data_IF_983053873683
#
_entry.id   IF_983053873683
#
_cell.length_a   1.000
_cell.length_b   1.000
_cell.length_c   1.000
_cell.angle_alpha   90.00
_cell.angle_beta   90.00
_cell.angle_gamma   90.00
#
_symmetry.space_group_name_H-M   'P 1'
#
loop_
_entity.id
_entity.type
_entity.pdbx_description
1 polymer ?
#
# COMPACT_ATOMS: atom_id res chain seq x y z
N UNK A 1 -6.23 -0.92 16.50
CA UNK A 1 -6.32 -2.03 16.34
C UNK A 1 -6.41 -2.93 15.30
N UNK A 2 -5.68 -4.04 15.43
CA UNK A 2 -5.24 -4.64 13.97
C UNK A 2 -5.77 -5.95 13.61
N UNK A 3 -6.61 -6.09 12.52
CA UNK A 3 -7.27 -6.84 12.31
C UNK A 3 -6.23 -7.99 10.90
N UNK A 4 -6.32 -9.00 11.16
CA UNK A 4 -5.53 -9.90 9.93
C UNK A 4 -6.98 -10.70 9.14
N UNK A 5 -6.21 -10.99 8.20
CA UNK A 5 -7.04 -11.56 7.16
C UNK A 5 -6.11 -12.98 6.62
N UNK A 6 -6.71 -13.87 6.71
CA UNK A 6 -5.71 -15.31 7.31
C UNK A 6 -6.78 -16.58 6.23
N UNK A 7 -6.16 -17.71 6.46
CA UNK A 7 -6.52 -19.03 6.00
C UNK A 7 -6.28 -19.97 6.93
N UNK A 8 -7.75 -20.78 7.57
CA UNK A 8 -7.81 -21.77 8.33
C UNK A 8 -8.77 -22.59 8.06
N UNK A 9 -8.93 -23.90 7.06
CA UNK A 9 -9.68 -24.66 6.42
C UNK A 9 -10.69 -23.76 5.74
N UNK A 10 -10.38 -22.52 5.27
CA UNK A 10 -11.02 -21.19 4.46
C UNK A 10 -10.41 -19.76 5.05
N UNK A 11 -10.83 -18.84 4.20
CA UNK A 11 -10.82 -17.70 4.77
C UNK A 11 -11.21 -16.95 6.38
N UNK A 12 -10.40 -16.58 7.42
CA UNK A 12 -10.90 -16.42 8.72
C UNK A 12 -10.08 -14.54 8.70
N UNK A 13 -11.14 -14.41 9.87
CA UNK A 13 -10.27 -12.93 10.41
C UNK A 13 -10.28 -12.89 11.49
N UNK A 14 -9.30 -12.26 11.98
CA UNK A 14 -9.38 -12.18 13.34
C UNK A 14 -8.36 -10.81 13.90
N UNK A 15 -8.89 -10.51 15.29
CA UNK A 15 -8.05 -9.78 16.08
C UNK A 15 -6.77 -9.67 16.85
N UNK A 16 -5.67 -8.92 16.72
CA UNK A 16 -4.66 -9.08 17.31
C UNK A 16 -4.56 -8.56 18.34
N UNK A 17 -4.08 -9.20 19.35
CA UNK A 17 -3.83 -9.22 20.70
C UNK A 17 -2.68 -8.25 21.17
N UNK A 18 -2.31 -7.73 21.93
CA UNK A 18 -0.80 -7.49 22.80
C UNK A 18 0.14 -7.89 22.88
N UNK A 19 -0.39 -9.61 23.21
CA UNK A 19 0.28 -10.82 23.29
C UNK A 19 0.87 -11.39 22.28
N UNK A 20 0.89 -11.49 21.23
CA UNK A 20 1.06 -11.73 20.01
C UNK A 20 0.18 -12.47 19.61
N UNK A 21 -1.42 -12.87 19.76
CA UNK A 21 -2.36 -14.16 19.59
C UNK A 21 -3.72 -13.10 18.90
N UNK A 22 -3.84 -14.02 17.67
CA UNK A 22 -5.15 -13.51 17.23
C UNK A 22 -6.00 -14.30 17.47
N UNK A 23 -7.10 -13.47 18.14
CA UNK A 23 -8.47 -14.20 18.45
C UNK A 23 -9.07 -14.23 16.71
N UNK A 24 -9.95 -15.11 16.68
CA UNK A 24 -11.06 -15.36 15.98
C UNK A 24 -12.35 -13.81 16.06
N UNK A 25 -12.66 -13.43 14.72
CA UNK A 25 -14.03 -12.94 14.67
C UNK A 25 -15.25 -13.98 14.53
N UNK A 26 -16.17 -14.28 15.03
CA UNK A 26 -17.02 -15.55 15.03
C UNK A 26 -18.15 -15.07 13.54
N UNK A 27 -18.47 -15.39 12.45
CA UNK A 27 -19.35 -15.78 11.11
C UNK A 27 -18.47 -14.69 10.23
N UNK A 28 -17.50 -14.63 10.76
CA UNK A 28 -16.14 -13.53 9.57
C UNK A 28 -15.50 -13.93 8.80
N UNK A 29 -15.24 -14.30 7.39
CA UNK A 29 -14.98 -15.03 6.34
C UNK A 29 -14.14 -14.15 5.79
N UNK A 30 -14.28 -12.39 5.56
CA UNK A 30 -13.63 -11.88 5.07
C UNK A 30 -13.78 -10.36 5.83
N UNK A 31 -12.71 -9.26 5.48
CA UNK A 31 -13.14 -7.84 5.96
C UNK A 31 -14.00 -7.36 5.33
N UNK A 32 -14.06 -7.59 3.85
CA UNK A 32 -14.67 -7.00 3.46
C UNK A 32 -16.24 -7.58 3.24
N UNK A 33 -17.01 -8.57 3.52
CA UNK A 33 -18.35 -8.62 4.00
C UNK A 33 -17.99 -8.02 5.57
N UNK A 34 -17.70 -8.17 6.13
CA UNK A 34 -17.43 -7.29 7.55
C UNK A 34 -17.59 -6.00 7.26
N UNK A 35 -16.99 -5.19 6.53
CA UNK A 35 -17.01 -3.86 6.01
C UNK A 35 -18.54 -3.46 5.11
N UNK A 36 -18.89 -4.31 4.67
CA UNK A 36 -20.07 -3.82 3.92
C UNK A 36 -21.39 -4.33 4.74
N UNK A 37 -21.10 -5.30 5.48
CA UNK A 37 -22.27 -5.41 6.66
C UNK A 37 -22.43 -3.80 7.72
N UNK A 38 -20.77 -3.72 8.06
CA UNK A 38 -21.12 -2.31 9.02
C UNK A 38 -21.47 -1.31 8.11
N UNK A 39 -21.32 -1.33 6.80
CA UNK A 39 -21.43 0.00 6.05
C UNK A 39 -23.19 0.20 6.39
N UNK A 40 -23.76 -1.15 5.81
CA UNK A 40 -24.98 -1.47 5.39
C UNK A 40 -26.01 -1.00 6.54
N UNK A 41 -25.33 -1.90 7.95
CA UNK A 41 -26.19 -1.59 9.17
C UNK A 41 -26.05 -0.33 10.36
N UNK A 42 -25.19 0.65 9.29
CA UNK A 42 -24.71 2.04 10.03
C UNK A 42 -24.54 1.74 11.52
N UNK A 43 -23.14 0.78 11.35
CA UNK A 43 -22.18 0.69 12.76
C UNK A 43 -21.17 0.98 12.96
N UNK A 44 -20.84 0.93 14.14
CA UNK A 44 -19.52 0.92 13.93
C UNK A 44 -18.28 -0.11 14.13
N UNK A 45 -17.27 0.04 13.29
CA UNK A 45 -16.36 -1.81 12.94
C UNK A 45 -16.24 -1.78 14.00
N UNK A 46 -15.22 -1.09 15.00
CA UNK A 46 -14.54 -1.66 16.49
C UNK A 46 -15.59 -1.91 17.48
N UNK A 47 -16.79 -1.62 17.47
CA UNK A 47 -17.44 -2.00 18.32
C UNK A 47 -18.40 -3.61 17.73
N UNK A 48 -18.40 -3.78 16.53
CA UNK A 48 -18.58 -5.17 15.78
C UNK A 48 -17.50 -6.41 15.88
N UNK A 49 -16.44 -5.79 15.71
CA UNK A 49 -15.33 -5.97 16.11
C UNK A 49 -15.08 -7.07 17.06
N UNK A 50 -15.22 -6.24 18.45
CA UNK A 50 -15.60 -6.68 19.74
C UNK A 50 -16.78 -7.09 20.13
N UNK A 51 -17.58 -7.11 19.97
CA UNK A 51 -18.71 -8.23 19.94
C UNK A 51 -18.60 -9.77 18.98
N UNK A 52 -17.93 -9.17 18.15
CA UNK A 52 -17.49 -10.90 17.72
C UNK A 52 -16.13 -11.56 17.80
N UNK A 53 -15.80 -10.95 18.59
CA UNK A 53 -14.31 -11.74 18.93
C UNK A 53 -14.27 -12.87 19.43
N UNK A 54 -14.21 -13.71 19.91
CA UNK A 54 -14.05 -15.46 19.90
C UNK A 54 -12.73 -15.78 21.06
N UNK A 55 -13.37 -17.03 22.02
CA UNK A 55 -12.33 -16.99 22.56
C UNK A 55 -11.14 -18.22 21.79
N UNK A 56 -11.09 -18.81 20.68
CA UNK A 56 -10.16 -19.05 19.62
C UNK A 56 -9.19 -18.30 19.60
N UNK A 57 -8.07 -18.58 19.33
CA UNK A 57 -6.84 -18.21 19.49
C UNK A 57 -5.78 -18.84 18.15
N UNK A 58 -4.99 -18.19 17.76
CA UNK A 58 -3.77 -18.41 16.62
C UNK A 58 -3.13 -17.70 17.05
N UNK A 59 -1.86 -18.35 16.79
CA UNK A 59 -0.25 -17.58 16.84
C UNK A 59 0.42 -16.79 16.11
N UNK A 60 0.43 -15.81 15.46
CA UNK A 60 0.44 -14.64 14.88
C UNK A 60 2.14 -15.19 14.09
N UNK A 61 2.86 -15.24 15.21
CA UNK A 61 4.33 -15.83 13.76
C UNK A 61 3.90 -17.03 13.52
N UNK A 62 3.10 -18.03 13.79
CA UNK A 62 2.43 -19.39 13.14
C UNK A 62 2.21 -19.25 12.01
N UNK A 63 1.32 -18.02 11.94
CA UNK A 63 0.69 -17.75 10.66
C UNK A 63 1.20 -17.35 9.59
N UNK A 64 2.53 -16.31 9.86
CA UNK A 64 3.61 -15.94 9.13
C UNK A 64 4.36 -17.19 8.54
N UNK A 65 4.87 -17.65 9.54
CA UNK A 65 5.70 -19.13 9.19
C UNK A 65 5.37 -20.04 8.13
N UNK A 66 3.86 -19.98 8.19
CA UNK A 66 3.21 -20.89 7.33
C UNK A 66 2.65 -20.38 6.05
N UNK A 67 2.73 -18.74 5.93
CA UNK A 67 2.45 -18.18 5.25
C UNK A 67 0.63 -18.43 5.10
N UNK A 68 0.07 -18.18 5.91
CA UNK A 68 -1.19 -18.32 6.30
C UNK A 68 -1.98 -16.90 6.09
N UNK A 69 -1.22 -16.16 6.02
CA UNK A 69 -1.61 -14.29 6.13
C UNK A 69 -2.14 -13.96 4.45
N UNK A 70 -3.51 -13.44 4.36
CA UNK A 70 -4.08 -13.02 3.13
C UNK A 70 -3.94 -11.76 3.15
N UNK A 71 -3.66 -11.09 1.81
CA UNK A 71 -4.19 -9.21 1.95
C UNK A 71 -5.26 -8.73 2.70
N UNK A 72 -5.05 -8.39 3.62
CA UNK A 72 -5.83 -7.64 4.76
C UNK A 72 -7.28 -7.29 4.02
N UNK A 73 -7.92 -6.44 2.94
CA UNK A 73 -8.83 -6.51 2.27
C UNK A 73 -8.68 -6.78 0.96
N UNK A 74 -9.82 -7.88 0.55
CA UNK A 74 -10.32 -8.17 -1.12
C UNK A 74 -11.31 -8.09 -1.13
N UNK A 75 -11.56 -7.82 -2.64
CA UNK A 75 -12.96 -8.00 -3.29
C UNK A 75 -13.11 -9.52 -3.32
N UNK A 76 -14.18 -10.44 -3.58
CA UNK A 76 -14.65 -11.71 -3.75
C UNK A 76 -14.16 -11.41 -5.48
N UNK A 77 -14.49 -10.68 -6.28
CA UNK A 77 -14.08 -10.34 -7.93
C UNK A 77 -12.98 -9.74 -7.81
N UNK A 78 -12.04 -9.94 -8.27
CA UNK A 78 -10.80 -8.74 -8.24
C UNK A 78 -11.16 -7.80 -9.38
N UNK A 79 -11.41 -7.83 -10.45
CA UNK A 79 -12.29 -6.99 -11.05
C UNK A 79 -12.84 -5.75 -10.53
N UNK A 80 -13.17 -6.07 -9.12
CA UNK A 80 -13.85 -4.51 -8.48
C UNK A 80 -13.10 -4.27 -7.35
N UNK A 81 -11.54 -4.97 -7.38
CA UNK A 81 -10.47 -4.13 -6.71
C UNK A 81 -9.65 -3.57 -7.32
N UNK A 82 -9.65 -1.84 -7.09
CA UNK A 82 -8.88 -0.96 -7.85
C UNK A 82 -7.40 -0.66 -7.00
N UNK A 83 -6.29 -1.11 -7.05
CA UNK A 83 -5.15 -0.87 -6.91
C UNK A 83 -4.48 0.37 -7.28
N UNK A 84 -4.61 1.51 -6.65
CA UNK A 84 -3.69 3.01 -7.56
C UNK A 84 -2.86 3.33 -6.29
N UNK A 85 -2.18 4.54 -6.70
CA UNK A 85 -1.40 5.60 -5.81
C UNK A 85 -1.06 7.03 -6.33
N UNK A 86 -0.39 8.21 -5.35
CA UNK A 86 0.13 8.89 -5.64
C UNK A 86 1.42 9.05 -4.90
N UNK A 87 2.02 9.09 -6.45
CA UNK A 87 3.38 9.91 -5.33
C UNK A 87 4.17 11.17 -5.39
N UNK A 88 5.32 11.56 -5.73
CA UNK A 88 6.35 13.18 -5.39
C UNK A 88 5.19 13.43 -3.47
N UNK A 89 4.26 13.12 -2.48
CA UNK A 89 4.33 13.27 -1.87
C UNK A 89 4.52 13.54 -0.17
N UNK A 90 5.61 12.76 -0.28
CA UNK A 90 6.54 12.46 1.12
C UNK A 90 8.03 13.45 1.08
N UNK A 91 7.77 14.07 2.27
CA UNK A 91 9.33 14.78 2.29
C UNK A 91 10.51 13.87 2.70
N UNK A 92 10.44 12.53 2.54
CA UNK A 92 11.79 11.46 3.32
C UNK A 92 12.34 12.08 4.73
N UNK A 93 13.57 11.61 4.76
CA UNK A 93 14.25 12.15 5.83
C UNK A 93 14.35 13.79 5.83
N UNK A 94 15.10 14.26 7.21
CA UNK A 94 15.69 15.83 7.41
C UNK A 94 16.87 16.08 6.11
N UNK A 95 17.51 15.03 5.89
CA UNK A 95 18.50 15.26 4.86
C UNK A 95 17.81 15.46 3.37
N UNK A 96 16.79 14.43 3.38
CA UNK A 96 16.23 14.11 1.55
C UNK A 96 15.39 15.25 1.67
N UNK A 97 14.76 15.99 2.73
CA UNK A 97 13.87 17.29 2.87
C UNK A 97 14.59 18.17 2.51
N UNK A 98 15.86 18.34 3.10
CA UNK A 98 16.31 19.66 2.99
C UNK A 98 17.36 19.68 1.41
N UNK A 99 17.99 18.49 0.85
CA UNK A 99 18.06 18.45 -0.65
C UNK A 99 16.91 18.72 -1.32
N UNK A 100 15.79 18.30 -1.29
CA UNK A 100 14.67 18.39 -1.98
C UNK A 100 14.17 19.85 -2.23
N UNK A 101 14.71 20.77 -0.48
CA UNK A 101 13.95 22.34 -0.62
C UNK A 101 14.93 22.82 -1.30
N UNK A 102 16.46 22.88 -1.49
CA UNK A 102 17.41 23.06 -2.30
C UNK A 102 16.95 23.04 -3.90
N UNK A 103 16.85 21.78 -4.06
CA UNK A 103 16.60 21.66 -5.67
C UNK A 103 15.46 22.49 -6.35
N UNK A 104 14.27 22.66 -5.13
CA UNK A 104 12.77 23.26 -6.03
C UNK A 104 12.80 24.95 -5.47
N UNK A 105 13.57 25.45 -4.57
CA UNK A 105 14.26 26.63 -4.19
C UNK A 105 14.78 27.57 -5.52
N UNK A 106 15.01 26.94 -6.49
CA UNK A 106 15.20 27.46 -7.80
C UNK A 106 14.23 28.18 -8.92
N UNK A 107 14.51 29.03 -10.27
CA UNK A 107 13.55 29.10 -11.09
C UNK A 107 12.57 28.27 -11.78
N UNK A 108 11.73 28.68 -11.49
CA UNK A 108 10.54 27.05 -11.69
C UNK A 108 10.82 27.07 -13.22
N UNK A 109 11.13 27.85 -14.34
CA UNK A 109 11.33 27.32 -15.93
C UNK A 109 12.83 26.23 -15.52
N UNK A 110 13.58 26.30 -14.75
CA UNK A 110 14.69 25.55 -14.50
C UNK A 110 14.34 24.16 -14.04
N UNK A 111 12.87 23.97 -13.82
CA UNK A 111 12.84 22.50 -12.58
C UNK A 111 12.08 21.77 -13.85
N UNK A 112 12.39 20.04 -13.37
CA UNK A 112 11.77 19.06 -13.87
C UNK A 112 10.40 19.37 -13.83
N UNK A 113 9.59 18.00 -14.53
CA UNK A 113 8.27 18.33 -14.21
C UNK A 113 7.67 17.62 -13.15
N UNK A 114 8.24 16.18 -12.91
CA UNK A 114 8.52 15.65 -11.18
C UNK A 114 8.72 16.98 -10.47
N UNK A 115 9.64 17.90 -10.26
CA UNK A 115 10.20 18.98 -9.17
C UNK A 115 8.95 19.72 -8.77
N UNK A 116 8.45 19.99 -10.14
CA UNK A 116 7.24 21.25 -10.46
C UNK A 116 5.86 20.87 -9.32
N UNK A 117 5.75 19.33 -9.62
CA UNK A 117 4.21 18.74 -9.23
C UNK A 117 4.83 18.01 -7.41
N UNK A 118 6.04 18.36 -7.24
CA UNK A 118 6.93 18.25 -5.83
C UNK A 118 6.26 19.55 -5.02
N UNK A 119 6.63 20.84 -5.62
CA UNK A 119 6.51 21.86 -5.34
C UNK A 119 5.12 22.84 -4.86
N UNK A 120 4.33 22.20 -5.82
CA UNK A 120 3.00 22.07 -5.88
C UNK A 120 2.26 21.96 -5.15
N UNK A 121 2.51 20.31 -4.31
CA UNK A 121 2.38 19.26 -3.32
C UNK A 121 2.66 19.89 -1.60
N UNK A 122 3.94 20.51 -1.58
CA UNK A 122 4.25 21.65 -0.83
C UNK A 122 3.52 22.85 -0.14
N UNK A 123 3.37 23.69 -1.42
CA UNK A 123 2.98 25.23 -1.29
C UNK A 123 0.98 24.75 -1.25
N UNK A 124 0.25 23.73 -1.39
CA UNK A 124 -1.06 23.44 -1.93
C UNK A 124 -1.58 22.14 -1.72
N UNK A 125 -0.57 21.28 -0.96
CA UNK A 125 -1.49 19.68 -0.82
C UNK A 125 -2.07 20.15 0.77
N UNK A 126 -1.79 20.72 1.70
CA UNK A 126 -2.53 20.92 2.70
C UNK A 126 -3.10 22.08 3.13
N UNK A 127 -4.17 22.52 2.34
CA UNK A 127 -5.22 23.32 2.53
C UNK A 127 -5.68 23.37 4.00
N UNK A 128 -5.66 25.01 4.20
CA UNK A 128 -6.12 25.05 5.73
C UNK A 128 -7.56 25.13 5.82
N UNK A 129 -8.45 25.19 4.57
CA UNK A 129 -9.62 25.40 4.65
C UNK A 129 -10.28 23.96 4.10
N UNK A 130 -11.73 23.91 3.77
CA UNK A 130 -12.53 22.43 3.73
C UNK A 130 -12.02 22.28 2.20
N UNK A 131 -11.73 23.34 1.34
CA UNK A 131 -11.60 23.06 -0.04
C UNK A 131 -10.76 22.28 -0.58
N UNK A 132 -10.58 21.31 -1.57
CA UNK A 132 -9.23 20.51 -2.04
C UNK A 132 -8.47 21.11 -2.39
N UNK A 133 -7.31 20.76 -2.01
CA UNK A 133 -5.92 21.41 -2.41
C UNK A 133 -5.13 21.08 -3.66
N UNK A 134 -3.94 21.17 -4.57
CA UNK A 134 -3.53 20.86 -4.90
C UNK A 134 -3.68 18.92 -5.48
N UNK A 135 -3.55 19.07 -7.15
CA UNK A 135 -3.85 17.61 -7.34
C UNK A 135 -2.47 17.10 -7.25
N UNK A 136 -2.53 15.63 -6.78
CA UNK A 136 -1.18 15.26 -6.75
C UNK A 136 -0.95 14.54 -7.93
N UNK A 137 0.26 14.02 -8.38
CA UNK A 137 0.66 12.54 -8.92
C UNK A 137 0.04 11.82 -8.94
N UNK A 138 -0.67 10.84 -9.73
CA UNK A 138 -1.66 9.80 -9.62
C UNK A 138 -1.38 8.84 -10.48
N UNK A 139 -1.97 7.17 -10.16
CA UNK A 139 -1.25 6.34 -11.01
C UNK A 139 -2.57 4.93 -10.63
N UNK A 140 -2.72 4.70 -11.82
CA UNK A 140 -3.53 3.25 -12.03
C UNK A 140 -2.20 2.14 -12.03
N UNK A 141 -2.22 1.02 -10.75
CA UNK A 141 -0.90 0.12 -10.64
C UNK A 141 -1.61 -1.26 -11.28
N UNK A 142 -3.07 -1.78 -10.85
CA UNK A 142 -3.53 -2.66 -11.65
C UNK A 142 -5.31 -3.19 -10.87
N UNK A 143 -5.66 -3.90 -10.92
CA UNK A 143 -6.92 -4.93 -9.83
C UNK A 143 -6.31 -5.55 -9.16
N UNK A 144 -7.44 -6.49 -8.07
CA UNK A 144 -7.38 -7.06 -7.89
C UNK A 144 -6.19 -8.33 -7.60
N UNK A 145 -6.63 -8.71 -8.83
CA UNK A 145 -5.31 -9.74 -9.11
C UNK A 145 -3.88 -9.64 -9.20
N UNK A 146 -3.33 -8.32 -8.51
CA UNK A 146 -1.88 -7.99 -8.67
C UNK A 146 -1.64 -8.58 -7.38
N UNK A 147 -2.57 -8.18 -6.45
CA UNK A 147 -2.44 -7.80 -4.97
C UNK A 147 -1.59 -9.33 -4.59
N UNK A 148 -0.84 -9.35 -3.41
CA UNK A 148 0.25 -10.40 -2.64
C UNK A 148 -0.08 -9.59 -1.31
N UNK A 149 -0.44 -10.92 -0.38
CA UNK A 149 -0.14 -11.29 1.01
C UNK A 149 1.39 -11.41 1.56
N UNK A 150 1.57 -11.43 2.46
CA UNK A 150 2.55 -11.13 3.48
C UNK A 150 3.12 -13.15 3.13
N UNK A 151 4.38 -13.02 3.01
CA UNK A 151 5.21 -14.37 2.30
C UNK A 151 4.62 -14.49 1.24
N UNK A 152 3.96 -14.27 0.47
CA UNK A 152 3.43 -14.62 -1.09
C UNK A 152 4.39 -13.85 -1.96
N UNK A 153 5.28 -14.47 -3.14
CA UNK A 153 6.53 -13.78 -3.85
C UNK A 153 5.75 -12.22 -4.71
N UNK A 154 6.47 -11.39 -5.01
CA UNK A 154 6.66 -10.84 -5.96
C UNK A 154 7.04 -10.79 -7.32
N UNK A 155 6.59 -11.56 -8.15
CA UNK A 155 6.61 -11.86 -9.71
C UNK A 155 7.46 -10.69 -10.47
N UNK A 156 8.62 -10.13 -10.66
CA UNK A 156 8.81 -9.48 -11.76
C UNK A 156 8.57 -10.20 -13.34
N UNK A 157 7.90 -9.93 -14.20
CA UNK A 157 7.68 -10.22 -15.01
C UNK A 157 8.91 -10.13 -16.67
N UNK A 158 9.53 -10.87 -17.28
CA UNK A 158 10.37 -11.19 -18.06
C UNK A 158 10.92 -9.68 -18.87
N UNK A 159 10.08 -8.94 -18.98
CA UNK A 159 10.51 -8.06 -19.85
C UNK A 159 10.86 -6.93 -19.13
N UNK A 160 10.66 -6.97 -18.00
CA UNK A 160 10.81 -5.82 -16.74
C UNK A 160 12.41 -5.69 -16.67
N UNK A 161 12.85 -4.61 -16.65
CA UNK A 161 14.27 -4.15 -16.37
C UNK A 161 14.59 -4.56 -14.89
N UNK A 162 13.89 -3.85 -14.64
CA UNK A 162 14.00 -3.88 -12.59
C UNK A 162 12.98 -4.33 -12.07
N UNK A 163 12.53 -4.65 -10.55
CA UNK A 163 12.27 -5.23 -9.74
C UNK A 163 12.37 -4.58 -8.05
N UNK A 164 12.11 -3.52 -7.75
CA UNK A 164 12.24 -2.85 -7.06
C UNK A 164 11.36 -2.36 -6.07
N UNK A 165 11.43 -2.25 -4.36
CA UNK A 165 10.47 -2.10 -3.65
C UNK A 165 10.29 -0.13 -3.47
N UNK A 166 8.90 -0.28 -2.70
CA UNK A 166 8.50 1.19 -2.43
C UNK A 166 8.05 0.97 -1.48
N UNK A 167 8.60 1.16 -0.04
CA UNK A 167 7.87 1.15 1.34
C UNK A 167 6.92 1.98 1.72
N UNK A 168 5.69 1.83 1.71
CA UNK A 168 4.60 3.23 1.64
C UNK A 168 3.17 2.52 2.70
N UNK A 169 2.62 3.15 2.81
CA UNK A 169 1.10 2.77 3.32
C UNK A 169 0.44 3.16 2.69
N UNK A 170 -0.55 2.37 2.78
CA UNK A 170 -1.83 1.90 1.75
C UNK A 170 -3.02 2.03 2.58
N UNK A 171 -4.06 3.57 2.21
CA UNK A 171 -5.91 3.52 2.90
C UNK A 171 -6.44 2.69 2.19
N UNK A 172 -6.77 1.80 2.58
CA UNK A 172 -8.27 0.40 2.49
C UNK A 172 -9.82 0.85 2.48
N UNK A 173 -10.36 1.29 1.68
CA UNK A 173 -11.88 1.71 1.31
C UNK A 173 -12.80 0.60 0.72
N UNK A 174 -13.85 0.68 0.72
CA UNK A 174 -14.92 0.50 0.44
C UNK A 174 -16.13 1.11 -0.08
N UNK A 175 -16.42 0.87 -1.06
CA UNK A 175 -17.53 1.79 -1.48
C UNK A 175 -19.20 1.70 -0.88
N UNK A 176 -19.99 2.41 -0.44
CA UNK A 176 -21.03 1.76 0.20
C UNK A 176 -21.98 1.95 -1.05
N UNK A 177 -23.26 1.72 -0.22
CA UNK A 177 -24.34 1.45 -1.92
C UNK A 177 -24.74 2.97 -2.42
N UNK A 178 -24.75 4.09 -1.56
CA UNK A 178 -24.70 5.57 -2.21
C UNK A 178 -23.33 5.64 -2.95
N UNK A 179 -22.77 5.13 -3.34
CA UNK A 179 -20.99 5.72 -3.58
C UNK A 179 -20.03 6.55 -2.65
N UNK A 180 -20.66 6.32 -1.64
CA UNK A 180 -19.92 7.05 -0.36
C UNK A 180 -18.79 5.86 -0.31
N UNK A 181 -17.05 6.55 -0.02
CA UNK A 181 -16.13 6.01 -0.12
C UNK A 181 -15.73 5.75 1.37
N UNK A 182 -15.61 4.43 1.33
CA UNK A 182 -15.60 4.55 3.38
C UNK A 182 -14.43 3.99 3.83
N UNK A 183 -13.18 4.51 4.46
CA UNK A 183 -11.66 4.00 4.71
C UNK A 183 -12.18 3.13 6.16
N UNK A 184 -11.76 2.09 6.34
CA UNK A 184 -11.58 0.90 7.04
C UNK A 184 -10.32 1.16 7.42
N UNK A 185 -9.48 1.69 7.07
CA UNK A 185 -8.08 1.82 7.61
C UNK A 185 -6.97 1.97 6.67
N UNK A 186 -5.09 1.36 7.24
CA UNK A 186 -4.16 1.97 6.55
C UNK A 186 -3.29 0.08 6.50
N UNK A 187 -2.77 -0.01 5.61
CA UNK A 187 -1.61 -1.10 5.99
C UNK A 187 -0.56 -0.95 5.48
N UNK A 188 0.63 -1.26 5.56
CA UNK A 188 1.73 -1.67 4.63
C UNK A 188 1.80 -1.59 3.40
N UNK A 189 2.39 -1.59 2.62
CA UNK A 189 2.54 -1.50 1.16
C UNK A 189 4.08 -1.88 0.24
N UNK A 190 3.90 -2.60 -0.16
CA UNK A 190 5.18 -2.79 -1.12
C UNK A 190 4.71 -2.61 -2.48
N UNK A 191 4.83 -1.20 -2.67
CA UNK A 191 4.20 -0.65 -4.61
C UNK A 191 5.31 -1.30 -4.93
N UNK A 192 5.58 -2.42 -5.55
CA UNK A 192 7.01 -2.82 -6.54
C UNK A 192 6.83 -2.47 -7.65
N UNK A 193 7.93 -2.06 -8.47
CA UNK A 193 7.69 -1.19 -9.77
C UNK A 193 8.88 -1.27 -10.06
N UNK A 194 9.16 -1.04 -11.95
CA UNK A 194 10.18 -0.93 -12.19
C UNK A 194 10.96 0.16 -12.60
N UNK A 195 12.01 0.82 -11.88
CA UNK A 195 12.52 2.18 -11.54
C UNK A 195 13.16 2.18 -12.65
N UNK A 196 14.01 1.40 -13.26
CA UNK A 196 14.56 1.46 -14.48
C UNK A 196 13.57 2.15 -15.64
N UNK A 197 12.55 1.29 -15.94
CA UNK A 197 11.92 2.50 -17.02
C UNK A 197 11.45 3.27 -16.61
N UNK A 198 10.44 3.40 -15.79
CA UNK A 198 10.35 5.29 -14.95
C UNK A 198 11.27 6.20 -14.90
N UNK A 199 12.58 5.46 -14.55
CA UNK A 199 13.90 6.72 -14.93
C UNK A 199 14.60 7.15 -16.15
N UNK A 200 14.34 5.72 -17.64
CA UNK A 200 14.65 6.25 -18.94
C UNK A 200 13.45 7.06 -19.70
N UNK A 201 12.21 7.29 -18.95
CA UNK A 201 11.31 8.40 -19.81
C UNK A 201 10.07 8.45 -18.64
N UNK A 202 9.86 9.19 -18.19
CA UNK A 202 8.64 9.43 -17.10
C UNK A 202 7.59 9.25 -17.79
N UNK A 203 6.97 9.41 -19.11
CA UNK A 203 5.72 8.86 -19.56
C UNK A 203 5.54 7.72 -19.53
N UNK A 204 6.87 6.58 -19.12
CA UNK A 204 6.41 5.59 -18.64
C UNK A 204 5.86 4.81 -17.47
N UNK A 205 6.01 6.12 -16.78
CA UNK A 205 4.94 6.06 -15.28
C UNK A 205 4.12 4.58 -15.24
N UNK A 206 3.15 5.17 -16.24
CA UNK A 206 2.05 4.19 -15.74
C UNK A 206 2.22 2.84 -15.87
N UNK A 207 3.51 2.29 -16.96
CA UNK A 207 4.05 1.13 -17.38
C UNK A 207 4.65 0.72 -16.13
N UNK A 208 5.90 1.37 -15.87
CA UNK A 208 6.41 1.38 -14.65
C UNK A 208 5.50 0.33 -13.31
N UNK A 209 4.46 1.07 -13.50
CA UNK A 209 3.43 0.63 -12.09
C UNK A 209 2.81 -0.12 -12.39
N UNK A 210 2.42 -0.97 -13.47
CA UNK A 210 1.90 -2.01 -13.99
C UNK A 210 2.69 -2.83 -13.38
N UNK A 211 2.50 -3.61 -12.41
CA UNK A 211 3.23 -4.77 -11.62
C UNK A 211 2.65 -4.96 -10.57
N UNK A 212 2.59 -6.31 -9.78
CA UNK A 212 2.40 -6.59 -8.38
C UNK A 212 2.60 -5.78 -7.51
N UNK A 213 1.58 -5.69 -6.08
CA UNK A 213 1.68 -4.63 -5.04
C UNK A 213 1.22 -5.83 -3.89
N UNK A 214 2.51 -5.86 -2.91
CA UNK A 214 1.70 -6.35 -1.66
C UNK A 214 1.61 -5.85 -0.84
N UNK A 215 0.18 -5.97 0.13
CA UNK A 215 -0.23 -5.28 1.32
C UNK A 215 -0.81 -6.15 2.41
N UNK A 216 0.17 -5.54 3.59
CA UNK A 216 -0.59 -6.52 5.30
C UNK A 216 0.47 -6.15 5.61
N UNK A 217 1.03 -7.01 6.60
CA UNK A 217 0.50 -8.13 7.09
C UNK A 217 -1.40 -8.03 7.66
N UNK A 218 -1.15 -6.30 8.15
CA UNK A 218 -2.52 -6.35 9.49
C UNK A 218 -3.19 -5.00 8.38
N UNK A 219 -4.03 -4.63 8.81
CA UNK A 219 -5.53 -3.88 8.85
C UNK A 219 -5.03 -2.99 10.20
N UNK A 220 -4.57 -1.88 9.84
CA UNK A 220 -4.94 -0.57 11.17
C UNK A 220 -5.90 0.17 10.95
N UNK A 221 -6.85 -0.23 12.05
CA UNK A 221 -8.32 0.15 11.75
C UNK A 221 -8.26 1.59 12.98
N UNK A 222 -8.87 2.68 11.86
CA UNK A 222 -8.90 3.89 12.92
C UNK A 222 -8.11 4.65 12.53
N UNK A 223 -7.79 6.07 13.29
CA UNK A 223 -7.05 6.54 12.52
C UNK A 223 -5.20 6.44 12.32
N UNK A 224 -4.55 6.75 11.11
CA UNK A 224 -2.82 6.63 10.74
C UNK A 224 -2.74 7.81 12.02
N UNK A 225 -1.23 7.28 12.93
CA UNK A 225 -0.59 8.29 13.44
C UNK A 225 0.01 9.37 12.49
N UNK A 226 0.02 10.61 12.68
CA UNK A 226 0.45 11.93 12.05
C UNK A 226 1.88 11.35 11.74
N UNK A 227 3.18 11.03 12.89
CA UNK A 227 4.42 10.44 12.48
C UNK A 227 4.32 8.98 12.52
N UNK A 228 4.67 8.20 11.30
CA UNK A 228 4.87 6.88 11.06
C UNK A 228 6.50 6.93 10.98
N UNK A 229 7.16 6.30 11.46
CA UNK A 229 8.73 5.65 11.62
C UNK A 229 8.76 4.04 11.09
N UNK A 230 9.49 3.81 9.85
CA UNK A 230 9.47 2.54 9.42
C UNK A 230 11.01 1.94 9.16
N UNK A 231 11.04 0.84 8.51
CA UNK A 231 12.36 0.62 7.88
C UNK A 231 12.17 -0.21 7.15
N UNK A 232 12.50 -0.13 5.62
CA UNK A 232 12.60 -0.69 4.45
C UNK A 232 14.16 -1.53 4.40
N UNK A 233 14.06 -3.32 4.21
CA UNK A 233 15.32 -3.68 4.37
C UNK A 233 15.42 -4.67 2.77
N UNK A 234 16.39 -5.05 2.42
CA UNK A 234 16.45 -6.20 1.48
C UNK A 234 17.65 -7.10 2.13
N UNK A 235 16.81 -8.46 2.20
CA UNK A 235 17.61 -9.57 2.66
C UNK A 235 18.04 -10.44 1.66
N UNK A 236 19.18 -10.92 1.54
CA UNK A 236 19.75 -12.16 1.23
C UNK A 236 19.05 -13.12 0.74
N UNK A 237 19.17 -14.40 0.25
CA UNK A 237 18.47 -15.72 0.73
C UNK A 237 19.11 -16.51 1.85
N UNK A 238 20.01 -16.27 2.48
CA UNK A 238 20.99 -16.46 3.74
C UNK A 238 20.18 -15.69 4.82
N UNK A 239 19.18 -14.81 5.36
CA UNK A 239 17.99 -14.23 5.83
C UNK A 239 19.26 -12.63 5.97
N UNK A 240 20.62 -12.59 5.74
CA UNK A 240 21.64 -11.45 6.01
C UNK A 240 20.79 -10.44 5.61
N UNK A 241 21.25 -9.28 6.25
CA UNK A 241 20.16 -7.84 5.88
C UNK A 241 21.17 -7.24 5.16
N UNK A 242 21.07 -6.81 3.68
CA UNK A 242 22.14 -6.83 1.74
C UNK A 242 21.77 -5.44 2.16
N UNK A 243 21.03 -4.73 2.34
CA UNK A 243 20.40 -2.83 2.82
C UNK A 243 19.70 -2.68 3.81
N UNK A 244 19.91 -1.55 4.38
CA UNK A 244 18.35 -1.04 4.88
C UNK A 244 18.45 0.37 4.84
N UNK A 245 17.19 1.04 5.07
CA UNK A 245 17.18 2.32 5.10
C UNK A 245 15.75 2.65 5.78
N UNK A 246 15.88 3.72 6.86
CA UNK A 246 14.58 4.37 7.16
C UNK A 246 13.64 5.02 6.61
N UNK A 247 12.40 4.75 6.27
CA UNK A 247 10.96 6.04 5.98
C UNK A 247 10.29 6.45 7.08
N UNK A 248 9.52 7.30 6.27
CA UNK A 248 8.61 8.62 7.03
C UNK A 248 8.02 8.50 6.18
N UNK A 249 6.42 8.60 6.77
CA UNK A 249 5.05 8.49 6.33
C UNK A 249 4.32 9.28 7.59
N UNK A 250 2.87 9.10 7.05
CA UNK A 250 1.99 10.10 8.23
C UNK A 250 2.11 11.54 7.65
N UNK A 251 0.94 12.44 7.98
CA UNK A 251 0.81 13.66 7.67
C UNK A 251 2.14 14.68 7.91
N UNK A 252 2.76 13.95 9.19
CA UNK A 252 3.83 14.92 9.40
C UNK A 252 5.05 15.31 8.45
N UNK A 253 5.08 14.06 7.76
CA UNK A 253 5.87 13.93 6.76
C UNK A 253 5.82 13.69 5.78
N UNK A 254 4.72 14.19 4.85
CA UNK A 254 3.84 14.21 3.78
C UNK A 254 3.51 16.09 3.27
N UNK A 255 3.89 16.18 2.45
CA UNK A 255 3.05 17.20 1.75
C UNK A 255 1.91 17.82 1.41
N UNK A 256 1.10 16.47 1.14
CA UNK A 256 -0.53 16.43 1.05
C UNK A 256 -1.10 16.27 2.57
N UNK A 257 -2.11 16.49 2.82
CA UNK A 257 -3.27 15.87 3.70
C UNK A 257 -3.80 14.58 2.90
N UNK A 258 -3.61 13.48 3.94
CA UNK A 258 -4.66 12.19 3.30
C UNK A 258 -6.15 12.49 2.43
N UNK A 259 -6.77 13.52 3.38
CA UNK A 259 -7.63 13.92 2.67
C UNK A 259 -7.93 14.40 1.48
N UNK A 260 -6.66 15.03 0.79
CA UNK A 260 -6.91 15.65 -0.09
C UNK A 260 -6.28 14.66 -1.30
N UNK A 261 -5.43 13.51 -0.62
CA UNK A 261 -5.34 12.36 -1.97
C UNK A 261 -6.48 11.72 -1.85
N UNK A 262 -7.44 11.60 -0.86
CA UNK A 262 -8.66 10.54 -0.80
C UNK A 262 -9.81 11.73 -2.04
N UNK A 263 -9.80 13.12 -1.46
CA UNK A 263 -10.50 14.07 -2.57
C UNK A 263 -9.83 13.54 -4.00
N UNK A 264 -8.64 13.56 -4.10
CA UNK A 264 -8.23 13.42 -5.68
C UNK A 264 -8.70 12.35 -6.47
N UNK A 265 -8.79 11.27 -5.64
CA UNK A 265 -8.83 9.82 -5.89
C UNK A 265 -10.22 9.85 -6.29
N UNK A 266 -11.17 10.12 -4.98
CA UNK A 266 -12.52 9.65 -5.50
C UNK A 266 -13.41 11.02 -5.74
N UNK A 267 -12.74 11.64 -6.37
CA UNK A 267 -13.64 12.80 -7.27
C UNK A 267 -14.00 12.36 -8.60
N UNK A 268 -14.10 10.80 -9.12
CA UNK A 268 -13.84 10.89 -10.33
C UNK A 268 -15.31 9.79 -10.10
N UNK A 269 -16.58 9.56 -10.83
CA UNK A 269 -17.68 8.92 -10.36
C UNK A 269 -17.50 7.24 -10.86
N UNK A 270 -16.24 6.69 -11.78
CA UNK A 270 -15.40 5.64 -11.93
C UNK A 270 -15.07 4.92 -10.89
N UNK A 271 -14.81 5.69 -9.64
CA UNK A 271 -14.29 5.19 -8.24
C UNK A 271 -15.12 4.80 -7.40
N UNK A 272 -15.94 5.00 -7.57
CA UNK A 272 -17.11 5.26 -6.76
C UNK A 272 -18.53 4.31 -7.35
N UNK A 273 -18.18 3.82 -7.89
CA UNK A 273 -19.23 2.31 -8.18
C UNK A 273 -19.48 1.38 -6.88
N UNK A 274 -20.97 1.54 -6.08
CA UNK A 274 -21.32 0.78 -4.71
C UNK A 274 -20.64 -0.62 -5.25
N UNK A 275 -20.08 -1.02 -3.74
CA UNK A 275 -19.20 -2.21 -3.67
C UNK A 275 -17.98 -2.47 -4.06
N UNK A 276 -17.18 -2.27 -5.27
CA UNK A 276 -16.14 -1.97 -5.32
C UNK A 276 -15.15 -1.90 -4.13
N UNK A 277 -14.08 -2.31 -3.82
CA UNK A 277 -12.99 -2.23 -2.97
C UNK A 277 -11.40 -1.18 -3.59
N UNK A 278 -11.01 -0.17 -3.05
CA UNK A 278 -9.80 0.42 -3.61
C UNK A 278 -8.43 0.18 -2.25
N UNK A 279 -7.85 0.27 -2.53
CA UNK A 279 -6.05 0.51 -2.13
C UNK A 279 -5.27 1.42 -3.12
N UNK A 280 -5.41 2.57 -2.07
CA UNK A 280 -4.57 3.42 -2.44
C UNK A 280 -3.42 3.83 -1.87
N UNK A 281 -2.14 3.59 -2.30
CA UNK A 281 -0.68 3.80 -2.11
C UNK A 281 -0.64 5.13 -1.50
N UNK A 282 -0.10 6.06 -0.72
CA UNK A 282 0.12 7.30 -0.13
C UNK A 282 1.64 7.83 -0.98
N UNK A 283 1.90 7.00 -1.53
CA UNK A 283 3.83 7.02 -1.98
C UNK A 283 5.04 6.85 -1.16
N UNK A 284 6.31 7.12 -1.39
CA UNK A 284 7.60 7.07 -0.48
C UNK A 284 8.66 8.19 -0.93
N UNK A 285 9.59 7.94 0.36
CA UNK A 285 10.86 9.15 -0.10
C UNK A 285 11.90 8.38 -0.40
N UNK A 286 11.95 7.12 0.24
CA UNK A 286 13.06 5.80 0.58
C UNK A 286 12.65 4.52 -0.62
N UNK A 287 13.85 3.83 -1.39
CA UNK A 287 13.50 3.14 -2.06
C UNK A 287 15.25 2.32 -2.08
N UNK A 288 15.62 1.09 -2.43
CA UNK A 288 16.79 0.68 -2.44
C UNK A 288 17.56 0.90 -3.94
N UNK A 289 16.90 1.41 -4.46
CA UNK A 289 17.60 1.47 -5.86
C UNK A 289 17.77 2.81 -5.99
N UNK A 290 17.80 3.87 -5.32
CA UNK A 290 18.20 5.12 -5.12
C UNK A 290 19.37 5.19 -4.50
N UNK A 291 19.76 4.11 -3.60
CA UNK A 291 21.06 3.68 -3.38
C UNK A 291 21.74 3.05 -4.26
N UNK A 292 21.45 2.73 -5.68
CA UNK A 292 22.37 1.56 -5.73
C UNK A 292 22.25 0.49 -6.37
N UNK A 293 21.13 -0.20 -5.23
CA UNK A 293 20.75 -1.40 -4.81
C UNK A 293 19.96 -2.21 -6.16
N UNK A 294 20.62 -2.94 -6.69
CA UNK A 294 19.30 -4.07 -7.42
C UNK A 294 19.05 -5.84 -6.51
N UNK A 295 17.96 -5.74 -6.61
CA UNK A 295 17.66 -6.90 -6.06
C UNK A 295 17.77 -8.10 -6.92
N UNK A 296 17.78 -9.40 -6.19
CA UNK A 296 17.91 -10.57 -7.22
C UNK A 296 16.86 -11.61 -6.68
N UNK A 297 16.72 -12.14 -7.60
CA UNK A 297 15.26 -13.45 -7.17
C UNK A 297 15.85 -14.39 -5.99
N UNK A 298 15.16 -14.10 -5.25
CA UNK A 298 14.93 -15.29 -4.02
C UNK A 298 15.22 -13.90 -2.71
N UNK A 299 15.20 -13.19 -3.12
CA UNK A 299 16.37 -12.00 -1.97
C UNK A 299 14.95 -11.31 -1.66
N UNK A 300 14.64 -10.88 -0.44
CA UNK A 300 13.43 -10.80 0.24
C UNK A 300 13.33 -9.08 0.88
N UNK A 301 12.17 -8.32 0.24
CA UNK A 301 11.51 -7.10 0.72
C UNK A 301 11.09 -7.30 1.92
N UNK A 302 11.53 -6.71 3.25
CA UNK A 302 10.77 -6.45 4.43
C UNK A 302 10.82 -5.13 4.66
N UNK A 303 9.49 -4.55 4.87
CA UNK A 303 9.23 -3.46 5.35
C UNK A 303 8.18 -3.42 6.40
N UNK A 304 8.51 -2.63 7.69
CA UNK A 304 8.05 -2.72 8.96
C UNK A 304 7.79 -1.30 9.64
N UNK A 305 6.58 -1.34 9.87
CA UNK A 305 6.76 0.12 11.06
C UNK A 305 5.57 0.20 12.08
N UNK A 306 5.76 0.58 13.11
CA UNK A 306 5.50 -0.50 14.68
C UNK A 306 3.74 -0.43 14.72
N UNK A 307 3.63 0.43 14.00
CA UNK A 307 1.95 0.76 14.52
C UNK A 307 1.18 -0.55 13.71
N UNK A 308 1.79 -1.01 12.77
CA UNK A 308 1.26 -2.27 11.81
C UNK A 308 1.50 -3.89 12.28
N UNK A 309 2.62 -3.77 13.35
CA UNK A 309 2.27 -5.39 14.05
C UNK A 309 3.50 -5.53 13.33
N UNK A 310 3.63 -6.84 12.78
CA UNK A 310 4.95 -7.91 12.32
C UNK A 310 5.25 -6.91 10.40
N UNK A 311 6.93 -7.16 10.20
CA UNK A 311 6.98 -7.03 8.91
C UNK A 311 6.13 -7.18 7.64
N UNK A 312 5.78 -6.78 6.79
CA UNK A 312 5.26 -7.08 5.73
C UNK A 312 6.67 -7.75 4.77
N UNK A 313 6.64 -8.98 4.45
CA UNK A 313 7.74 -10.00 3.46
C UNK A 313 7.31 -10.35 2.38
N UNK A 314 7.88 -10.14 1.06
CA UNK A 314 7.97 -10.89 -0.13
C UNK A 314 8.89 -11.19 -0.72
N UNK A 315 9.46 -12.40 -1.32
CA UNK A 315 10.60 -12.87 -2.22
C UNK A 315 10.53 -12.41 -3.42
N UNK A 316 11.39 -11.64 -3.87
CA UNK A 316 11.29 -11.34 -5.66
C UNK A 316 11.23 -12.76 -6.30
N UNK A 317 10.83 -12.90 -7.40
CA UNK A 317 10.68 -14.27 -8.04
C UNK A 317 10.57 -13.27 -9.58
N UNK A 318 11.16 -14.46 -10.61
CA UNK A 318 10.77 -13.77 -12.17
C UNK A 318 10.09 -15.05 -12.48
N UNK A 319 8.72 -13.97 -13.63
CA UNK A 319 8.10 -15.11 -14.39
C UNK A 319 8.49 -15.48 -16.03
N UNK A 320 8.54 -16.85 -15.67
CA UNK A 320 8.62 -17.26 -17.65
C UNK A 320 7.99 -16.07 -18.27
N UNK A 321 8.38 -16.02 -19.68
CA UNK A 321 7.89 -15.28 -20.94
C UNK A 321 6.27 -16.15 -20.97
N UNK A 322 4.82 -15.40 -20.85
CA UNK A 322 3.71 -15.89 -21.78
C UNK A 322 4.31 -15.53 -23.06
N UNK A 323 4.39 -16.36 -23.77
CA UNK A 323 4.09 -15.87 -25.23
C UNK A 323 2.40 -15.44 -25.30
N UNK A 324 1.94 -14.69 -26.06
CA UNK A 324 0.68 -14.21 -26.03
C UNK A 324 0.82 -13.31 -27.04
N UNK A 325 0.08 -13.78 -28.37
CA UNK A 325 0.27 -13.60 -29.92
C UNK A 325 -1.19 -12.97 -29.51
N UNK A 326 -1.98 -12.20 -30.53
CA UNK A 326 -2.88 -11.61 -30.88
C UNK A 326 -3.27 -12.70 -31.64
N UNK A 327 -4.74 -13.63 -31.94
CA UNK A 327 -4.58 -13.77 -32.84
C UNK A 327 -6.44 -13.23 -33.38
N UNK A 328 -5.82 -12.68 -34.95
CA UNK A 328 -7.24 -12.08 -35.11
C UNK A 328 -8.27 -13.05 -35.02
N UNK A 329 -9.68 -12.49 -35.14
CA UNK A 329 -10.66 -13.78 -36.01
C UNK A 329 -11.12 -13.34 -37.08
#
# INVERSE_FOLDING_TARGET
MLLLQFHDHGPRVGRLELDGKVRLLRDCTSTYDLAVEVITKRRCLAEVVEERTDNAQFDYERLLIERRLLPPLQHPDSAHCFVTGTGLTHLGSADTRNSMHKKVSGDIESLTDSMKMFRLGLEGGKPKDAKPGVQPEWFYKGDGSILRGCGQPLVMPDFSQDGGEEPEIAGLYVIGPDGTPFRLGFALANEFSDHIMERQNYLWLAHSKLRQCAVGPALLVGALPDHVEGISRVRATDERVRWQKPFLSGEANMSHHIANLEYHHFKYALFRRPGDVHIHVFGTATLSFADGIRVEPGEVFEIEAAAFGKPLRNALAVEAPPHSAVVPL
#
